data_IF_468411536936
#
_entry.id   IF_468411536936
#
_cell.length_a   1.000
_cell.length_b   1.000
_cell.length_c   1.000
_cell.angle_alpha   90.00
_cell.angle_beta   90.00
_cell.angle_gamma   90.00
#
_symmetry.space_group_name_H-M   'P 1'
#
loop_
_entity.id
_entity.type
_entity.pdbx_description
1 polymer ?
#
# COMPACT_ATOMS: atom_id res chain seq x y z
N UNK A 1 0.30 0.59 18.06
CA UNK A 1 -0.77 1.35 16.72
C UNK A 1 -0.78 0.12 16.07
N UNK A 2 -1.54 0.12 15.11
CA UNK A 2 -1.27 -0.66 13.73
C UNK A 2 -1.34 0.37 12.64
N UNK A 3 0.17 0.63 12.11
CA UNK A 3 0.93 1.46 10.88
C UNK A 3 -0.15 1.02 9.84
N UNK A 4 -0.83 1.77 8.98
CA UNK A 4 -1.30 2.23 7.80
C UNK A 4 -0.49 2.29 7.13
N UNK A 5 -0.88 1.58 5.62
CA UNK A 5 -0.25 1.53 4.56
C UNK A 5 0.29 3.01 3.94
N UNK A 6 1.10 3.46 3.44
CA UNK A 6 2.12 4.55 3.04
C UNK A 6 2.19 4.28 1.51
N UNK A 7 1.91 5.27 0.15
CA UNK A 7 1.91 4.91 -0.89
C UNK A 7 2.95 5.98 -1.32
N UNK A 8 3.94 6.12 -2.30
CA UNK A 8 4.24 7.44 -3.00
C UNK A 8 3.88 6.91 -4.21
N UNK A 9 3.74 8.44 -5.71
CA UNK A 9 2.91 8.29 -6.64
C UNK A 9 4.27 8.68 -7.57
N UNK A 10 5.63 7.88 -7.21
CA UNK A 10 7.44 8.35 -7.52
C UNK A 10 7.05 8.67 -9.36
N UNK A 11 6.58 7.24 -9.67
CA UNK A 11 7.00 7.66 -11.44
C UNK A 11 5.12 6.90 -11.81
N UNK A 12 4.18 7.45 -11.91
CA UNK A 12 3.21 7.29 -12.55
C UNK A 12 2.38 7.99 -13.50
N UNK A 13 3.31 8.04 -14.34
CA UNK A 13 2.94 9.25 -15.58
C UNK A 13 2.39 8.41 -16.26
N UNK A 14 1.02 9.13 -16.60
CA UNK A 14 0.45 8.50 -17.98
C UNK A 14 -0.84 7.67 -17.37
N UNK A 15 -0.71 7.16 -15.76
CA UNK A 15 -2.06 6.61 -15.22
C UNK A 15 -3.10 7.66 -15.27
N UNK A 16 -4.34 6.73 -15.65
CA UNK A 16 -5.12 7.31 -15.05
C UNK A 16 -5.72 7.58 -13.65
N UNK A 17 -6.15 8.15 -13.74
CA UNK A 17 -6.94 8.85 -12.01
C UNK A 17 -8.73 8.20 -12.06
N UNK A 18 -8.58 7.17 -11.52
CA UNK A 18 -9.97 6.50 -11.03
C UNK A 18 -10.45 6.92 -9.92
N UNK A 19 -11.55 6.99 -9.53
CA UNK A 19 -12.16 7.05 -8.34
C UNK A 19 -13.25 5.85 -8.16
N UNK A 20 -12.70 5.60 -6.80
CA UNK A 20 -13.46 4.18 -6.51
C UNK A 20 -14.31 4.44 -4.46
N UNK A 21 -15.15 3.41 -4.41
CA UNK A 21 -15.40 3.12 -2.99
C UNK A 21 -15.46 2.14 -2.62
N UNK A 22 -15.15 1.56 -1.87
CA UNK A 22 -15.16 0.17 -0.81
C UNK A 22 -15.69 0.59 0.31
N UNK A 23 -16.66 -0.83 0.46
CA UNK A 23 -17.53 -1.19 1.72
C UNK A 23 -16.75 -1.48 3.21
N UNK A 24 -15.25 -1.88 2.89
CA UNK A 24 -14.45 -1.63 3.77
C UNK A 24 -13.38 -0.95 4.01
N UNK A 25 -12.66 -0.83 5.31
CA UNK A 25 -11.46 0.18 5.31
C UNK A 25 -10.44 0.03 4.49
N UNK A 26 -9.50 0.76 3.88
CA UNK A 26 -8.55 0.50 2.74
C UNK A 26 -7.36 1.65 3.23
N UNK A 27 -7.07 0.80 3.38
CA UNK A 27 -5.35 2.06 3.67
C UNK A 27 -4.58 2.28 2.16
N UNK A 28 -3.78 3.05 2.47
CA UNK A 28 -3.01 3.71 1.03
C UNK A 28 -2.01 2.26 0.76
N UNK A 29 -1.68 2.50 -0.93
CA UNK A 29 -0.65 1.29 -0.97
C UNK A 29 -1.53 0.21 -0.81
N UNK A 30 -2.72 0.16 -0.79
CA UNK A 30 -3.43 -1.40 -0.89
C UNK A 30 -3.90 -1.25 -2.72
N UNK A 31 -4.18 -2.78 -2.90
CA UNK A 31 -4.33 -2.80 -4.85
C UNK A 31 -5.74 -2.99 -4.39
N UNK A 32 -6.67 -2.65 -5.41
CA UNK A 32 -7.80 -2.72 -5.74
C UNK A 32 -8.43 -2.95 -7.48
N UNK A 33 -9.11 -4.18 -7.29
CA UNK A 33 -9.39 -4.25 -8.76
C UNK A 33 -11.43 -3.65 -9.16
N UNK A 34 -11.54 -3.45 -10.16
CA UNK A 34 -12.82 -2.77 -10.42
C UNK A 34 -14.02 -3.90 -10.72
N UNK A 35 -15.08 -3.24 -9.38
CA UNK A 35 -16.23 -3.82 -9.06
C UNK A 35 -17.28 -3.86 -9.97
N UNK A 36 -17.03 -2.46 -10.84
CA UNK A 36 -18.38 -2.06 -11.48
C UNK A 36 -18.61 -0.53 -11.05
N UNK A 37 -19.80 0.41 -11.87
CA UNK A 37 -20.50 1.05 -11.26
C UNK A 37 -20.67 1.00 -9.91
N UNK A 38 -20.23 2.26 -8.89
CA UNK A 38 -20.87 2.16 -7.77
C UNK A 38 -22.37 2.62 -7.65
N UNK A 39 -23.75 2.00 -7.16
CA UNK A 39 -24.75 2.28 -6.89
C UNK A 39 -25.29 4.00 -6.46
N UNK A 40 -25.93 4.17 -7.24
CA UNK A 40 -25.87 5.58 -7.44
C UNK A 40 -25.36 7.19 -7.82
N UNK A 41 -23.86 6.35 -8.37
CA UNK A 41 -23.17 7.48 -8.85
C UNK A 41 -22.80 6.89 -10.21
N UNK A 42 -22.56 8.50 -11.21
CA UNK A 42 -22.67 8.25 -12.37
C UNK A 42 -20.26 7.99 -12.80
N UNK A 43 -19.48 7.93 -12.19
CA UNK A 43 -18.46 8.22 -12.34
C UNK A 43 -17.62 7.26 -11.39
N UNK A 44 -17.71 7.07 -10.34
CA UNK A 44 -17.72 6.47 -9.05
C UNK A 44 -17.29 4.68 -8.99
N UNK A 45 -16.70 3.90 -9.11
CA UNK A 45 -16.88 2.61 -9.05
C UNK A 45 -16.53 1.57 -8.20
N UNK A 46 -17.46 0.76 -7.41
CA UNK A 46 -17.05 -0.05 -6.55
C UNK A 46 -15.97 -0.77 -6.60
N UNK A 47 -15.01 -0.90 -5.16
CA UNK A 47 -13.69 -1.16 -5.83
C UNK A 47 -13.97 -3.02 -4.76
N UNK A 48 -12.95 -3.91 -5.32
CA UNK A 48 -13.42 -5.62 -5.11
C UNK A 48 -11.64 -5.95 -4.48
N UNK A 49 -11.66 -6.74 -3.98
CA UNK A 49 -10.29 -7.48 -3.41
C UNK A 49 -9.49 -8.23 -4.85
N UNK A 50 -8.52 -7.75 -5.55
CA UNK A 50 -8.02 -7.80 -7.07
C UNK A 50 -7.65 -9.63 -6.26
N UNK A 51 -7.97 -10.50 -7.43
CA UNK A 51 -7.63 -11.43 -8.12
C UNK A 51 -6.52 -11.42 -8.32
N UNK A 52 -5.54 -13.12 -9.47
CA UNK A 52 -4.56 -13.03 -10.04
C UNK A 52 -5.45 -13.04 -11.70
N UNK A 53 -6.63 -12.58 -11.73
CA UNK A 53 -7.13 -13.03 -12.81
C UNK A 53 -7.65 -11.39 -13.57
N UNK A 54 -7.81 -10.36 -12.31
CA UNK A 54 -8.04 -9.03 -12.26
C UNK A 54 -6.68 -8.13 -12.41
N UNK A 55 -7.40 -6.94 -13.37
CA UNK A 55 -6.34 -5.88 -13.72
C UNK A 55 -6.70 -4.64 -12.29
N UNK A 56 -5.86 -4.52 -11.49
CA UNK A 56 -5.20 -3.87 -10.54
C UNK A 56 -4.84 -2.17 -10.71
N UNK A 57 -5.40 -1.71 -9.67
CA UNK A 57 -5.40 0.09 -9.40
C UNK A 57 -4.45 0.08 -8.04
N UNK A 58 -3.77 1.08 -8.07
CA UNK A 58 -3.05 1.50 -6.82
C UNK A 58 -4.18 2.41 -5.67
N UNK A 59 -4.72 2.75 -4.15
CA UNK A 59 -4.68 3.35 -3.73
C UNK A 59 -3.65 4.14 -3.37
N UNK A 60 -3.63 5.48 -3.93
CA UNK A 60 -2.97 6.78 -3.70
C UNK A 60 -3.87 7.93 -3.14
N UNK A 61 -4.51 7.87 -2.25
CA UNK A 61 -5.49 9.40 -2.10
C UNK A 61 -4.43 10.03 -1.03
N UNK A 62 -4.66 11.60 -1.24
CA UNK A 62 -4.39 12.46 -0.54
C UNK A 62 -4.43 12.28 0.67
N UNK A 63 -3.45 12.72 1.58
CA UNK A 63 -3.86 12.46 2.83
C UNK A 63 -4.51 13.76 3.53
N UNK A 64 -5.79 13.97 3.42
CA UNK A 64 -6.22 15.03 4.30
C UNK A 64 -6.17 14.22 6.24
N UNK A 65 -5.42 14.92 6.70
CA UNK A 65 -5.67 14.86 8.49
C UNK A 65 -6.35 15.93 8.91
N UNK A 66 -8.00 15.37 9.19
CA UNK A 66 -8.75 16.41 9.32
C UNK A 66 -8.86 17.06 11.13
N UNK A 67 -7.73 16.30 11.77
CA UNK A 67 -7.54 16.77 12.90
C UNK A 67 -6.33 17.69 12.96
N UNK A 68 -5.88 18.84 13.38
CA UNK A 68 -4.44 19.48 12.97
C UNK A 68 -4.05 19.67 14.55
N UNK A 69 -4.48 19.00 15.60
CA UNK A 69 -4.60 19.71 17.27
C UNK A 69 -3.45 18.39 17.63
N UNK A 70 -3.21 17.50 17.24
CA UNK A 70 -2.25 16.25 17.53
C UNK A 70 -1.29 15.54 16.54
N UNK A 71 -0.04 16.03 16.60
CA UNK A 71 1.18 15.64 15.60
C UNK A 71 1.27 14.17 15.53
N UNK A 72 0.55 13.50 16.57
CA UNK A 72 0.56 11.62 15.70
C UNK A 72 -0.60 11.67 15.20
N UNK A 73 -1.37 12.25 14.58
CA UNK A 73 -2.22 12.36 13.85
C UNK A 73 -2.40 12.75 12.54
N UNK A 74 -0.95 13.52 12.19
CA UNK A 74 -0.59 13.91 11.32
C UNK A 74 0.35 13.17 10.35
N UNK A 75 0.76 12.22 10.98
CA UNK A 75 1.51 10.70 10.62
C UNK A 75 0.73 10.16 9.74
N UNK A 76 1.09 9.77 8.23
CA UNK A 76 0.40 9.20 6.96
C UNK A 76 0.70 7.82 7.63
N UNK A 77 1.13 7.01 8.57
CA UNK A 77 0.93 6.08 8.92
C UNK A 77 -0.22 5.87 9.78
N UNK A 78 -1.43 6.92 9.98
CA UNK A 78 -2.48 6.41 11.05
C UNK A 78 -3.49 6.93 9.94
N UNK A 79 -3.23 6.94 8.46
CA UNK A 79 -4.60 7.54 7.43
C UNK A 79 -4.93 6.16 6.89
N UNK A 80 -6.42 6.28 6.98
CA UNK A 80 -6.84 4.79 6.46
C UNK A 80 -8.37 5.50 5.57
N UNK A 81 -8.72 5.08 4.39
CA UNK A 81 -9.77 5.59 3.63
C UNK A 81 -10.73 4.72 3.68
N UNK A 82 -11.80 5.33 5.04
CA UNK A 82 -13.10 4.55 5.30
C UNK A 82 -13.94 4.18 4.49
N UNK A 83 -14.62 3.14 5.24
CA UNK A 83 -15.55 2.86 4.39
C UNK A 83 -16.91 3.41 4.12
N UNK A 84 -17.15 3.66 2.60
CA UNK A 84 -18.11 4.41 2.32
C UNK A 84 -17.79 5.84 1.98
N UNK A 85 -16.44 5.62 1.74
CA UNK A 85 -15.67 7.42 1.33
C UNK A 85 -15.02 6.69 0.01
N UNK A 86 -15.37 8.16 -1.13
CA UNK A 86 -14.71 7.57 -1.93
C UNK A 86 -13.37 7.89 -2.20
N UNK A 87 -12.49 7.25 -2.66
CA UNK A 87 -10.62 7.16 -2.85
C UNK A 87 -9.96 7.50 -3.90
N UNK A 88 -9.05 8.03 -4.34
CA UNK A 88 -8.18 8.10 -5.13
C UNK A 88 -7.23 6.94 -5.54
N UNK A 89 -7.32 6.20 -6.73
CA UNK A 89 -6.53 5.00 -7.52
C UNK A 89 -5.82 5.85 -8.51
N UNK A 90 -5.07 5.20 -8.87
CA UNK A 90 -4.55 5.04 -10.21
C UNK A 90 -3.86 3.77 -11.02
N UNK A 91 -4.41 3.73 -11.98
CA UNK A 91 -3.75 2.57 -12.82
C UNK A 91 -2.25 2.50 -13.08
N UNK A 92 -2.22 1.01 -13.10
CA UNK A 92 -0.89 0.56 -13.04
C UNK A 92 -0.34 -0.13 -14.07
N UNK A 93 0.20 1.43 -15.10
CA UNK A 93 0.66 0.65 -16.26
C UNK A 93 1.97 -0.13 -16.13
N UNK A 94 2.21 -0.91 -17.75
CA UNK A 94 3.81 -1.41 -17.27
C UNK A 94 4.55 -0.88 -17.86
N UNK A 95 6.09 -0.89 -16.74
CA UNK A 95 7.41 0.16 -17.08
C UNK A 95 6.87 1.25 -15.67
N UNK A 96 5.68 1.33 -14.94
CA UNK A 96 5.79 2.66 -14.19
C UNK A 96 5.96 1.49 -12.23
N UNK A 97 6.32 2.61 -11.96
CA UNK A 97 7.08 2.71 -10.95
C UNK A 97 6.42 3.26 -9.55
N UNK A 98 6.28 2.55 -8.22
CA UNK A 98 5.36 3.35 -6.95
C UNK A 98 6.19 2.50 -6.15
N UNK A 99 6.08 3.41 -5.17
CA UNK A 99 6.59 2.80 -3.66
C UNK A 99 5.45 2.71 -2.46
N UNK A 100 5.94 1.70 -1.88
CA UNK A 100 4.58 1.04 -1.01
C UNK A 100 5.64 1.07 0.23
N UNK A 101 4.41 1.00 1.74
CA UNK A 101 5.57 0.66 3.01
C UNK A 101 5.09 -1.23 3.01
N UNK A 102 6.20 -1.73 3.42
CA UNK A 102 6.52 -2.91 3.33
C UNK A 102 5.19 -3.89 3.77
N UNK A 103 4.55 -3.52 4.77
CA UNK A 103 3.44 -3.29 5.68
C UNK A 103 1.67 -3.87 4.50
N UNK A 104 2.10 -3.27 3.11
CA UNK A 104 1.13 -3.22 1.89
C UNK A 104 1.39 -4.55 1.20
N UNK A 105 2.65 -5.64 1.89
CA UNK A 105 2.96 -6.64 1.09
C UNK A 105 3.49 -7.90 1.59
N UNK A 106 2.17 -8.52 1.67
CA UNK A 106 2.62 -10.12 2.39
C UNK A 106 3.69 -10.89 1.92
N UNK A 107 4.54 -10.77 2.96
CA UNK A 107 5.79 -11.84 2.59
C UNK A 107 5.77 -13.00 2.15
N UNK A 108 6.45 -14.07 1.85
CA UNK A 108 6.51 -15.39 1.25
C UNK A 108 6.58 -16.19 2.45
N UNK A 109 7.17 -15.55 3.43
CA UNK A 109 7.33 -16.38 4.69
C UNK A 109 7.38 -15.47 5.66
N UNK A 110 6.68 -15.47 7.09
CA UNK A 110 6.62 -14.09 7.89
C UNK A 110 7.51 -14.15 8.56
N UNK A 111 8.55 -15.05 8.77
CA UNK A 111 10.44 -14.89 8.71
C UNK A 111 11.05 -13.72 8.22
N UNK A 112 10.82 -13.62 6.44
CA UNK A 112 11.74 -13.20 5.29
C UNK A 112 10.60 -12.18 5.08
N UNK A 113 11.43 -10.72 5.17
CA UNK A 113 11.40 -9.35 4.64
C UNK A 113 11.22 -9.69 3.34
N UNK A 114 10.38 -8.80 2.77
CA UNK A 114 10.33 -8.40 1.44
C UNK A 114 12.00 -8.18 0.82
N UNK A 115 12.27 -9.07 -0.08
CA UNK A 115 13.92 -8.92 -0.65
C UNK A 115 13.74 -8.18 -1.81
N UNK A 116 14.90 -7.31 -2.73
CA UNK A 116 15.19 -6.80 -3.88
C UNK A 116 15.24 -8.19 -5.11
N UNK A 117 14.27 -8.13 -5.82
CA UNK A 117 14.13 -9.16 -7.39
C UNK A 117 12.75 -9.70 -6.69
N UNK A 118 12.57 -9.97 -5.76
CA UNK A 118 10.99 -10.88 -5.75
C UNK A 118 9.92 -10.12 -6.85
N UNK A 119 8.90 -10.88 -6.78
CA UNK A 119 7.69 -10.49 -7.42
C UNK A 119 6.59 -10.58 -6.88
N UNK A 120 5.59 -9.83 -7.10
CA UNK A 120 4.30 -9.28 -6.63
C UNK A 120 3.05 -9.39 -6.90
N UNK A 121 2.16 -10.11 -6.51
CA UNK A 121 0.87 -10.00 -7.19
C UNK A 121 -0.30 -10.34 -6.46
N UNK A 122 -1.62 -10.04 -6.79
CA UNK A 122 -2.93 -10.30 -6.18
C UNK A 122 -3.21 -11.37 -5.98
N UNK A 123 -3.76 -11.66 -4.58
CA UNK A 123 -4.23 -13.12 -3.88
C UNK A 123 -5.45 -12.45 -3.40
N UNK A 124 -6.84 -12.20 -3.60
CA UNK A 124 -7.70 -11.86 -3.02
C UNK A 124 -7.58 -11.13 -1.77
N UNK A 125 -6.76 -10.05 -1.79
CA UNK A 125 -6.88 -9.39 -0.65
C UNK A 125 -6.22 -7.68 -1.30
N UNK A 126 -6.50 -6.79 -0.54
CA UNK A 126 -6.14 -5.47 -0.73
C UNK A 126 -4.24 -5.30 -0.55
N UNK A 127 -3.81 -6.30 0.41
CA UNK A 127 -2.11 -6.37 -0.11
C UNK A 127 -1.74 -7.00 -0.99
N UNK A 128 -0.57 -6.58 -1.40
CA UNK A 128 -0.28 -7.25 -2.49
C UNK A 128 0.45 -8.75 -1.54
N UNK A 129 0.85 -9.87 -2.50
CA UNK A 129 1.51 -10.81 -2.49
C UNK A 129 2.96 -11.40 -2.42
N UNK A 130 4.05 -11.20 -1.72
CA UNK A 130 5.43 -11.65 -2.26
C UNK A 130 5.36 -12.84 -3.00
N UNK A 131 5.94 -13.18 -4.17
CA UNK A 131 6.91 -14.23 -4.58
C UNK A 131 8.06 -14.52 -5.09
N UNK A 132 8.25 -15.78 -5.23
CA UNK A 132 9.93 -15.74 -5.50
C UNK A 132 10.52 -16.13 -6.91
N UNK A 133 9.32 -16.67 -7.61
CA UNK A 133 9.42 -16.55 -9.21
C UNK A 133 8.44 -16.19 -9.92
N UNK A 134 8.53 -15.46 -11.19
CA UNK A 134 7.72 -14.91 -12.14
C UNK A 134 6.25 -15.12 -12.63
N UNK A 135 5.60 -14.96 -12.22
CA UNK A 135 4.10 -15.74 -12.35
C UNK A 135 3.59 -15.47 -13.81
N UNK A 136 3.16 -16.68 -13.92
CA UNK A 136 2.35 -16.63 -15.28
C UNK A 136 1.41 -16.46 -15.66
N UNK A 137 0.26 -16.85 -14.69
CA UNK A 137 -0.80 -17.00 -14.30
C UNK A 137 -1.90 -15.82 -13.94
N UNK A 138 -0.87 -15.00 -13.25
CA UNK A 138 -1.15 -13.32 -12.87
C UNK A 138 -1.20 -12.56 -13.84
N UNK A 139 -2.48 -11.75 -14.07
CA UNK A 139 -2.73 -10.22 -14.85
C UNK A 139 -1.91 -9.25 -14.29
N UNK A 140 -1.61 -9.23 -13.00
CA UNK A 140 -1.04 -8.03 -12.58
C UNK A 140 0.18 -8.51 -12.04
N UNK A 141 1.28 -8.37 -12.56
CA UNK A 141 2.73 -8.70 -11.77
C UNK A 141 3.52 -7.49 -11.94
N UNK A 142 4.24 -6.91 -10.43
CA UNK A 142 5.59 -6.37 -10.00
C UNK A 142 6.70 -6.96 -9.76
N UNK A 143 7.55 -6.48 -10.18
CA UNK A 143 9.65 -6.24 -9.18
C UNK A 143 9.63 -5.90 -8.35
N UNK A 144 9.84 -5.76 -7.30
CA UNK A 144 10.82 -5.35 -6.32
C UNK A 144 11.75 -5.14 -6.60
N UNK A 145 12.24 -3.73 -6.94
CA UNK A 145 13.41 -3.14 -7.78
C UNK A 145 14.24 -2.51 -6.18
N UNK A 146 13.69 -2.12 -5.24
CA UNK A 146 14.77 -1.70 -4.00
C UNK A 146 13.90 -1.48 -3.20
N UNK A 147 14.67 -1.97 -1.59
CA UNK A 147 13.99 -1.92 -0.41
C UNK A 147 14.57 -1.02 -0.10
N UNK A 148 13.95 0.22 1.07
CA UNK A 148 14.77 1.59 1.41
C UNK A 148 14.42 1.78 3.00
N UNK A 149 15.09 1.60 3.69
CA UNK A 149 14.58 1.64 4.89
C UNK A 149 14.79 3.57 5.00
N UNK A 150 14.14 3.88 6.38
CA UNK A 150 14.26 5.62 6.20
C UNK A 150 13.48 5.75 7.82
N UNK A 151 14.16 6.50 8.32
CA UNK A 151 14.23 6.55 9.64
C UNK A 151 15.70 6.44 10.73
N UNK A 152 15.40 6.40 12.00
CA UNK A 152 16.49 6.39 13.12
C UNK A 152 15.41 5.71 14.47
N UNK A 153 16.11 4.84 15.03
CA UNK A 153 14.99 4.54 16.49
C UNK A 153 15.88 5.76 16.92
N UNK A 154 15.16 6.29 18.48
CA UNK A 154 16.13 7.19 19.10
C UNK A 154 15.15 6.63 20.58
N UNK A 155 15.91 7.66 21.45
CA UNK A 155 15.12 6.79 23.28
C UNK A 155 13.67 7.51 23.51
N UNK A 156 12.65 7.12 23.41
CA UNK A 156 11.76 7.94 24.00
C UNK A 156 12.33 7.46 25.93
N UNK A 157 11.32 8.78 26.41
CA UNK A 157 10.98 8.69 28.00
C UNK A 157 9.94 7.68 28.20
N UNK A 158 9.41 7.61 28.60
CA UNK A 158 7.89 6.62 29.55
C UNK A 158 6.86 6.36 28.45
N UNK A 159 6.86 7.07 27.19
CA UNK A 159 5.54 6.66 26.04
C UNK A 159 6.13 5.94 24.69
N UNK A 160 7.57 5.05 24.77
CA UNK A 160 8.17 3.77 23.87
C UNK A 160 7.44 2.86 23.65
N UNK A 161 7.79 1.71 23.07
CA UNK A 161 7.85 0.39 23.42
C UNK A 161 8.97 -0.09 24.01
N UNK A 162 8.61 -0.83 25.15
CA UNK A 162 9.97 -1.12 26.12
C UNK A 162 10.80 -2.22 25.13
N UNK A 163 11.83 -2.07 24.62
CA UNK A 163 12.96 -3.11 24.18
C UNK A 163 13.69 -3.81 25.78
N UNK A 164 14.12 -5.15 25.81
CA UNK A 164 14.40 -5.88 26.79
C UNK A 164 15.33 -5.33 27.88
N UNK A 165 16.69 -4.81 26.75
CA UNK A 165 17.57 -4.03 27.42
C UNK A 165 18.24 -2.79 27.35
N UNK A 166 17.50 -2.32 27.08
CA UNK A 166 17.71 -0.61 26.78
C UNK A 166 16.80 0.75 26.89
N UNK A 167 15.41 0.54 27.39
CA UNK A 167 14.67 1.62 27.93
C UNK A 167 13.56 1.55 27.20
N UNK A 168 13.00 2.83 26.63
CA UNK A 168 11.64 2.79 25.80
C UNK A 168 12.21 3.45 24.98
N UNK A 169 11.75 2.48 23.50
CA UNK A 169 11.88 3.33 21.98
C UNK A 169 10.93 3.35 21.33
N UNK A 170 10.99 4.72 20.48
CA UNK A 170 10.32 5.24 19.30
C UNK A 170 10.98 4.73 17.96
N UNK A 171 10.57 3.85 17.55
CA UNK A 171 10.81 3.24 16.25
C UNK A 171 9.64 3.84 15.19
N UNK A 172 10.59 4.82 14.53
CA UNK A 172 10.07 5.45 13.51
C UNK A 172 10.40 5.22 12.17
N UNK A 173 10.91 4.01 12.49
CA UNK A 173 11.60 2.73 10.88
C UNK A 173 10.61 2.91 10.33
N UNK A 174 10.24 3.25 8.57
CA UNK A 174 9.85 3.00 7.22
C UNK A 174 10.09 2.24 6.78
N UNK A 175 9.98 1.11 6.46
CA UNK A 175 10.36 0.29 4.97
C UNK A 175 9.73 0.03 4.30
N UNK A 176 10.39 1.22 2.87
CA UNK A 176 9.72 2.06 1.59
C UNK A 176 10.21 0.49 0.40
N UNK A 177 9.01 -0.31 -0.40
CA UNK A 177 9.41 -0.70 -1.31
C UNK A 177 9.05 -0.43 -2.73
N UNK A 178 10.09 -0.24 -3.48
CA UNK A 178 9.97 0.45 -4.75
C UNK A 178 9.52 -0.64 -5.62
N UNK A 179 8.02 -0.91 -6.07
CA UNK A 179 8.19 -1.83 -6.88
C UNK A 179 7.71 -1.07 -8.35
N UNK A 180 8.25 -1.91 -9.51
CA UNK A 180 8.00 -1.76 -11.29
C UNK A 180 6.94 -2.85 -11.62
N UNK A 181 6.14 -2.17 -11.97
CA UNK A 181 5.18 -2.92 -13.13
C UNK A 181 5.91 -3.86 -14.49
N UNK A 182 5.19 -5.01 -14.32
CA UNK A 182 5.64 -5.71 -15.32
C UNK A 182 4.54 -5.99 -16.42
N UNK A 183 3.35 -6.60 -15.83
CA UNK A 183 2.08 -6.43 -16.62
C UNK A 183 0.86 -5.91 -15.70
N UNK A 184 0.02 -5.95 -16.40
CA UNK A 184 -1.15 -5.29 -15.16
C UNK A 184 -2.16 -5.61 -16.82
N UNK A 185 -2.55 -6.58 -17.41
CA UNK A 185 -3.24 -6.95 -18.64
C UNK A 185 -5.14 -6.38 -18.26
#
# INVERSE_FOLDING_TARGET
MAKHGIAESTKLHGCMNISFVATEDVDNGSIVANGGLADGHTDVYSAKKPTKEDKVYIVIHSVYGYDERLEEEKNEDNYTNKAGRIFRTYELKSDRKFRVSSDMITPVDDSTPVEPGQYVVANGSYKMSAVTAEPTDAKFVGIVETVEETGFPYFGSSKGVKTSEMGYVFDTRIVKVKIRVIKND
#
